data_IF_623417587044
#
_entry.id   IF_623417587044
#
_cell.length_a   1.000
_cell.length_b   1.000
_cell.length_c   1.000
_cell.angle_alpha   90.00
_cell.angle_beta   90.00
_cell.angle_gamma   90.00
#
_symmetry.space_group_name_H-M   'P 1'
#
loop_
_entity.id
_entity.type
_entity.pdbx_description
1 polymer ?
#
# COMPACT_ATOMS: atom_id res chain seq x y z
N UNK A 1 16.24 6.20 39.40
CA UNK A 1 17.54 5.62 38.10
C UNK A 1 16.38 4.79 37.02
N UNK A 2 16.62 5.25 35.80
CA UNK A 2 15.78 5.14 34.79
C UNK A 2 15.04 4.13 34.26
N UNK A 3 13.49 4.08 34.24
CA UNK A 3 12.77 3.30 33.76
C UNK A 3 13.05 4.23 32.14
N UNK A 4 13.62 3.44 31.30
CA UNK A 4 14.24 3.74 30.05
C UNK A 4 12.56 3.12 29.58
N UNK A 5 11.30 4.37 29.30
CA UNK A 5 10.63 4.67 28.77
C UNK A 5 11.21 4.24 26.82
N UNK A 6 10.26 2.43 26.58
CA UNK A 6 10.71 2.10 25.33
C UNK A 6 9.55 2.69 24.56
N UNK A 7 9.90 4.12 24.17
CA UNK A 7 9.09 4.92 23.43
C UNK A 7 8.38 4.09 21.86
N UNK A 8 7.12 3.40 22.33
CA UNK A 8 6.35 2.79 21.18
C UNK A 8 6.90 3.21 19.86
N UNK A 9 7.57 2.89 19.42
CA UNK A 9 7.68 2.82 18.04
C UNK A 9 6.94 2.49 17.37
N UNK A 10 5.69 3.42 16.73
CA UNK A 10 4.37 2.99 16.21
C UNK A 10 4.83 2.13 15.10
N UNK A 11 4.87 0.66 14.95
CA UNK A 11 5.46 -0.20 14.14
C UNK A 11 4.49 -0.17 12.28
N UNK A 12 5.42 0.13 11.67
CA UNK A 12 4.80 0.11 10.32
C UNK A 12 3.90 -1.36 10.07
N UNK A 13 3.06 -1.67 9.38
CA UNK A 13 2.79 -2.93 8.96
C UNK A 13 3.03 -2.88 7.35
N UNK A 14 3.21 -3.20 6.53
CA UNK A 14 3.51 -3.57 5.37
C UNK A 14 2.76 -4.75 4.88
N UNK A 15 1.79 -4.65 4.15
CA UNK A 15 1.38 -5.97 3.35
C UNK A 15 1.59 -5.78 1.81
N UNK A 16 1.95 -6.98 0.93
CA UNK A 16 2.77 -7.06 0.36
C UNK A 16 2.91 -8.45 -0.67
N UNK A 17 2.88 -8.86 -1.73
CA UNK A 17 3.09 -9.77 -2.24
C UNK A 17 4.33 -10.49 -1.61
N UNK A 18 4.47 -12.02 -1.26
CA UNK A 18 5.48 -12.48 -1.11
C UNK A 18 6.80 -12.86 -1.85
N UNK A 19 6.48 -12.68 -3.01
CA UNK A 19 7.28 -12.99 -4.52
C UNK A 19 7.75 -11.49 -4.89
N UNK A 20 7.24 -10.34 -4.21
CA UNK A 20 7.37 -9.38 -5.00
C UNK A 20 8.74 -8.29 -5.33
N UNK A 21 9.18 -8.39 -6.63
CA UNK A 21 10.90 -8.25 -7.01
C UNK A 21 11.78 -7.16 -6.40
N UNK A 22 12.86 -7.29 -5.90
CA UNK A 22 13.69 -6.55 -5.05
C UNK A 22 14.06 -4.71 -5.61
N UNK A 23 13.51 -4.99 -6.79
CA UNK A 23 13.76 -3.75 -7.44
C UNK A 23 12.12 -2.98 -7.69
N UNK A 24 11.08 -3.72 -7.09
CA UNK A 24 9.87 -2.80 -6.99
C UNK A 24 10.20 -1.94 -5.89
N UNK A 25 9.27 -0.81 -6.25
CA UNK A 25 8.71 0.23 -5.51
C UNK A 25 8.47 -0.18 -3.73
N UNK A 26 7.88 -1.21 -3.73
CA UNK A 26 7.77 -1.54 -2.46
C UNK A 26 8.48 -2.29 -0.96
N UNK A 27 9.35 -3.00 -2.30
CA UNK A 27 10.59 -3.20 -1.43
C UNK A 27 11.79 -2.23 -1.45
N UNK A 28 11.94 -0.83 -2.52
CA UNK A 28 12.60 -0.21 -1.62
C UNK A 28 12.74 0.58 -0.84
N UNK A 29 11.31 0.92 -0.95
CA UNK A 29 10.46 1.88 0.42
C UNK A 29 10.36 1.47 1.58
N UNK A 30 10.51 0.04 1.47
CA UNK A 30 10.49 -0.59 2.43
C UNK A 30 12.17 -0.34 3.53
N UNK A 31 13.17 -0.52 2.43
CA UNK A 31 14.52 -0.62 2.70
C UNK A 31 15.02 1.30 3.11
N UNK A 32 14.35 1.90 2.43
CA UNK A 32 14.29 3.73 2.57
C UNK A 32 13.90 3.65 4.40
N UNK A 33 12.38 3.24 4.64
CA UNK A 33 12.06 3.36 5.44
C UNK A 33 12.85 2.81 7.25
N UNK A 34 13.65 1.52 6.78
CA UNK A 34 14.54 0.55 7.70
C UNK A 34 15.44 2.24 7.89
N UNK A 35 15.81 2.33 6.94
CA UNK A 35 16.87 3.49 6.87
C UNK A 35 17.09 4.75 7.81
N UNK A 36 15.73 4.77 7.71
CA UNK A 36 15.47 6.51 8.28
C UNK A 36 15.09 5.74 10.22
N UNK A 37 15.19 4.44 10.35
CA UNK A 37 14.80 4.29 12.03
C UNK A 37 13.46 3.47 11.84
N UNK A 38 12.95 3.54 10.84
CA UNK A 38 11.70 2.72 11.43
C UNK A 38 11.48 1.28 11.57
N UNK A 39 10.65 1.03 12.49
CA UNK A 39 10.11 -0.52 12.29
C UNK A 39 8.99 -1.00 11.42
N UNK A 40 9.13 -1.93 10.61
CA UNK A 40 8.73 -2.70 9.59
C UNK A 40 8.42 -4.08 10.05
N UNK A 41 6.75 -4.70 10.08
CA UNK A 41 6.20 -5.78 9.93
C UNK A 41 5.76 -5.63 8.90
N UNK A 42 6.50 -6.85 7.99
CA UNK A 42 5.98 -7.32 6.72
C UNK A 42 5.14 -8.51 7.01
N UNK A 43 3.76 -8.29 6.02
CA UNK A 43 2.54 -9.14 5.71
C UNK A 43 2.51 -10.18 4.30
N UNK A 44 3.61 -10.64 4.18
CA UNK A 44 3.55 -11.38 3.00
C UNK A 44 2.80 -11.86 2.49
N UNK A 45 1.73 -11.59 1.37
CA UNK A 45 0.59 -12.75 0.60
C UNK A 45 0.67 -13.66 -0.36
N UNK A 46 0.55 -14.89 -0.06
CA UNK A 46 0.62 -15.86 -1.34
C UNK A 46 -0.33 -15.90 -2.84
N UNK A 47 -0.08 -16.35 -3.66
CA UNK A 47 -0.31 -16.30 -4.59
C UNK A 47 0.07 -15.47 -5.62
N UNK A 48 -0.33 -15.56 -6.99
CA UNK A 48 -0.05 -14.62 -7.93
C UNK A 48 -0.59 -13.18 -8.38
N UNK A 49 0.50 -12.34 -8.10
CA UNK A 49 0.38 -10.68 -7.86
C UNK A 49 0.44 -10.56 -9.15
N UNK A 50 -0.39 -9.50 -10.01
CA UNK A 50 -1.71 -8.80 -9.50
C UNK A 50 -3.01 -9.23 -9.77
N UNK A 51 -2.90 -10.70 -9.84
CA UNK A 51 -4.49 -11.72 -10.37
C UNK A 51 -4.87 -11.65 -9.41
N UNK A 52 -6.31 -12.14 -9.52
CA UNK A 52 -7.29 -11.84 -8.05
C UNK A 52 -6.66 -13.80 -7.42
N UNK A 53 -6.61 -14.06 -6.23
CA UNK A 53 -6.40 -15.51 -5.79
C UNK A 53 -7.18 -15.21 -4.73
N UNK A 54 -8.40 -16.89 -4.67
CA UNK A 54 -8.73 -16.87 -3.24
C UNK A 54 -7.76 -17.06 -1.77
N UNK A 55 -6.60 -17.73 -1.62
CA UNK A 55 -5.38 -17.60 -1.12
C UNK A 55 -4.59 -16.37 -0.23
N UNK A 56 -4.84 -15.33 -1.74
CA UNK A 56 -4.29 -14.22 -0.99
C UNK A 56 -5.09 -13.45 -0.43
N UNK A 57 -6.54 -13.33 -0.99
CA UNK A 57 -7.64 -12.44 -0.19
C UNK A 57 -7.64 -13.00 1.57
N UNK A 58 -8.01 -14.50 1.52
CA UNK A 58 -7.29 -15.28 3.06
C UNK A 58 -6.61 -14.79 3.88
N UNK A 59 -5.46 -15.07 3.25
CA UNK A 59 -4.32 -14.48 4.54
C UNK A 59 -3.94 -12.99 4.50
N UNK A 60 -5.05 -12.18 3.51
CA UNK A 60 -4.85 -11.01 3.64
C UNK A 60 -6.30 -10.34 5.20
N UNK A 61 -7.16 -10.93 4.91
CA UNK A 61 -7.96 -10.92 5.78
C UNK A 61 -7.71 -11.46 7.42
N UNK A 62 -7.11 -12.52 7.26
CA UNK A 62 -6.42 -12.81 8.78
C UNK A 62 -5.33 -12.22 8.70
N UNK A 63 -4.45 -11.68 8.27
CA UNK A 63 -3.13 -10.90 8.54
C UNK A 63 -3.75 -9.24 8.92
N UNK A 64 -4.43 -8.65 8.63
CA UNK A 64 -5.25 -7.00 8.46
C UNK A 64 -6.47 -7.78 10.24
N UNK A 65 -6.94 -8.60 10.17
CA UNK A 65 -8.01 -8.96 11.27
C UNK A 65 -7.09 -9.08 12.88
N UNK A 66 -5.80 -9.02 12.85
CA UNK A 66 -4.89 -9.56 13.78
C UNK A 66 -4.31 -7.93 13.80
N UNK A 67 -4.28 -7.03 13.27
CA UNK A 67 -3.91 -5.56 13.62
C UNK A 67 -4.39 -4.84 14.85
N UNK A 68 -4.17 -3.88 15.43
CA UNK A 68 -4.67 -3.13 16.68
C UNK A 68 -5.49 -2.18 16.25
N UNK A 69 -6.68 -1.81 16.22
CA UNK A 69 -7.06 -0.37 16.11
C UNK A 69 -6.34 0.82 16.36
N UNK A 70 -6.25 1.66 15.08
CA UNK A 70 -5.55 2.15 14.93
C UNK A 70 -4.05 2.53 13.99
N UNK A 71 -3.27 1.39 14.13
CA UNK A 71 -2.36 0.92 13.28
C UNK A 71 -1.98 1.49 11.81
N UNK A 72 -1.25 1.70 11.53
CA UNK A 72 -0.73 2.44 10.44
C UNK A 72 -0.18 1.09 8.77
N UNK A 73 -1.01 1.40 8.27
CA UNK A 73 -0.68 -0.09 6.99
C UNK A 73 -0.50 0.21 6.20
N UNK A 74 0.57 0.17 5.48
CA UNK A 74 1.27 0.04 3.82
C UNK A 74 0.70 -0.90 3.15
N UNK A 75 -0.14 -0.70 2.10
CA UNK A 75 -0.64 -1.76 1.39
C UNK A 75 0.37 -1.11 0.01
N UNK A 76 1.13 -2.60 -0.83
CA UNK A 76 1.51 -2.66 -1.91
C UNK A 76 0.53 -2.64 -2.92
N UNK A 77 0.56 -1.57 -3.96
CA UNK A 77 -0.10 -1.47 -4.88
C UNK A 77 -0.74 -3.17 -5.49
N UNK A 78 -0.18 -4.49 -5.97
CA UNK A 78 -0.35 -5.28 -6.86
C UNK A 78 -1.16 -5.76 -5.81
N UNK A 79 -1.10 -5.82 -4.61
CA UNK A 79 -2.32 -6.48 -3.49
C UNK A 79 -3.84 -6.03 -4.01
N UNK A 80 -3.95 -4.74 -4.09
CA UNK A 80 -5.08 -3.99 -4.12
C UNK A 80 -6.33 -5.19 -4.83
N UNK A 81 -6.01 -5.28 -6.28
CA UNK A 81 -7.20 -6.21 -6.46
C UNK A 81 -7.71 -7.40 -5.41
N UNK A 82 -6.65 -8.26 -4.93
CA UNK A 82 -7.03 -8.83 -3.66
C UNK A 82 -7.54 -8.09 -2.46
N UNK A 83 -7.19 -7.34 -2.19
CA UNK A 83 -7.74 -6.54 -0.92
C UNK A 83 -8.95 -5.79 -0.85
N UNK A 84 -9.61 -5.46 -2.35
CA UNK A 84 -10.84 -4.82 -2.57
C UNK A 84 -12.01 -5.11 -1.87
N UNK A 85 -12.36 -6.30 -1.63
CA UNK A 85 -13.26 -7.25 -0.85
C UNK A 85 -13.08 -6.61 0.58
N UNK A 86 -11.96 -7.02 1.56
CA UNK A 86 -11.37 -7.06 2.91
C UNK A 86 -11.55 -5.82 3.30
N UNK A 87 -10.98 -4.77 2.36
CA UNK A 87 -10.58 -3.39 3.05
C UNK A 87 -11.69 -2.75 3.72
N UNK A 88 -12.99 -2.65 3.33
CA UNK A 88 -13.98 -2.21 3.72
C UNK A 88 -14.08 -2.43 5.15
N UNK A 89 -13.97 -3.62 5.57
CA UNK A 89 -14.22 -4.00 6.32
C UNK A 89 -13.54 -3.51 7.83
N UNK A 90 -12.50 -3.25 7.87
CA UNK A 90 -11.33 -2.49 8.35
C UNK A 90 -11.01 -1.20 8.29
N UNK A 91 -11.32 -0.60 6.99
CA UNK A 91 -11.13 0.75 6.88
C UNK A 91 -11.68 1.98 8.22
N UNK A 92 -12.46 1.45 9.16
CA UNK A 92 -12.54 2.14 9.71
C UNK A 92 -11.58 2.04 10.90
N UNK A 93 -11.19 1.26 11.34
CA UNK A 93 -10.19 1.09 12.40
C UNK A 93 -8.67 0.88 12.41
N UNK A 94 -8.45 0.67 10.84
CA UNK A 94 -6.82 0.99 10.16
C UNK A 94 -7.02 1.83 9.53
N UNK A 95 -5.60 2.16 9.50
CA UNK A 95 -4.91 3.72 8.61
C UNK A 95 -4.52 3.13 7.60
N UNK A 96 -5.24 2.86 6.18
CA UNK A 96 -4.20 2.22 4.81
C UNK A 96 -3.67 3.86 4.09
N UNK A 97 -2.53 3.15 3.84
CA UNK A 97 -1.88 4.15 2.63
C UNK A 97 -1.29 3.25 1.62
N UNK A 98 -1.87 3.18 0.37
CA UNK A 98 -1.45 2.79 -0.79
C UNK A 98 0.37 2.93 -1.40
N UNK A 99 0.77 1.82 -1.77
CA UNK A 99 2.40 2.39 -2.01
C UNK A 99 1.59 1.85 -3.64
N UNK A 100 1.76 2.83 -4.80
CA UNK A 100 1.53 2.77 -6.17
C UNK A 100 2.64 3.18 -6.71
N UNK A 101 3.25 1.90 -7.86
CA UNK A 101 4.34 2.30 -8.53
C UNK A 101 3.40 3.09 -10.20
N UNK A 102 2.62 2.09 -10.45
CA UNK A 102 1.76 2.07 -11.55
C UNK A 102 0.48 1.90 -11.33
N UNK A 103 -0.87 1.96 -12.01
CA UNK A 103 -1.87 1.46 -12.00
C UNK A 103 -2.42 0.37 -12.85
N UNK A 104 -2.77 -0.62 -12.81
CA UNK A 104 -2.66 -1.54 -13.41
C UNK A 104 -3.77 -2.00 -14.44
N UNK A 105 -4.72 -1.35 -14.52
CA UNK A 105 -5.81 -1.00 -15.56
C UNK A 105 -4.82 -0.22 -16.85
N UNK A 106 -3.72 0.83 -16.53
CA UNK A 106 -3.44 1.29 -17.55
C UNK A 106 -2.53 0.07 -18.68
N UNK A 107 -2.15 -0.83 -18.27
CA UNK A 107 -1.03 -2.08 -19.24
C UNK A 107 -1.53 -2.25 -20.34
N UNK A 108 -0.59 -1.87 -21.56
CA UNK A 108 -1.07 -2.30 -22.73
C UNK A 108 -1.56 -3.58 -23.10
N UNK A 109 -2.44 -3.56 -24.40
CA UNK A 109 -3.02 -4.83 -24.62
C UNK A 109 -3.95 -5.60 -23.71
N UNK A 110 -4.26 -4.73 -22.41
CA UNK A 110 -5.56 -5.51 -22.22
C UNK A 110 -6.97 -4.87 -22.66
N UNK A 111 -7.93 -6.15 -22.82
CA UNK A 111 -9.25 -5.94 -23.19
C UNK A 111 -9.59 -5.09 -23.03
N UNK A 112 -10.88 -4.27 -23.45
CA UNK A 112 -11.45 -3.32 -22.33
C UNK A 112 -12.19 -3.74 -21.05
N UNK A 113 -12.77 -5.00 -21.49
CA UNK A 113 -13.69 -5.30 -19.85
C UNK A 113 -12.45 -5.39 -19.07
N UNK A 114 -11.19 -6.13 -19.31
CA UNK A 114 -10.04 -6.23 -18.07
C UNK A 114 -10.00 -5.09 -17.52
N UNK A 115 -9.17 -4.22 -18.47
CA UNK A 115 -9.31 -2.61 -17.96
C UNK A 115 -10.18 -2.28 -17.22
N UNK A 116 -11.68 -2.22 -17.27
CA UNK A 116 -12.96 -1.83 -16.91
C UNK A 116 -12.41 -2.38 -15.69
N UNK A 117 -12.70 -3.61 -15.79
CA UNK A 117 -12.70 -4.27 -14.08
C UNK A 117 -11.90 -3.97 -13.20
N UNK A 118 -10.57 -4.14 -13.68
CA UNK A 118 -8.87 -3.42 -12.89
C UNK A 118 -9.19 -2.00 -12.55
N UNK A 119 -9.53 -1.17 -13.17
CA UNK A 119 -9.63 -0.04 -13.07
C UNK A 119 -11.29 0.68 -11.78
N UNK A 120 -11.87 -0.31 -11.95
CA UNK A 120 -13.10 -0.20 -10.82
C UNK A 120 -12.47 -1.17 -9.29
N UNK A 121 -11.79 -2.16 -9.57
CA UNK A 121 -11.04 -2.73 -8.47
C UNK A 121 -10.41 -1.42 -7.62
N UNK A 122 -9.23 -0.84 -8.39
CA UNK A 122 -8.08 -0.29 -8.28
C UNK A 122 -8.70 0.92 -7.39
N UNK A 123 -9.84 1.84 -7.81
CA UNK A 123 -10.71 2.68 -7.76
C UNK A 123 -11.32 2.47 -6.16
N UNK A 124 -12.02 1.32 -5.81
CA UNK A 124 -12.58 0.94 -5.25
C UNK A 124 -11.81 1.25 -3.35
N UNK A 125 -10.51 0.54 -3.66
CA UNK A 125 -9.67 -0.31 -3.32
C UNK A 125 -9.26 1.42 -2.79
N UNK A 126 -8.45 2.44 -3.88
CA UNK A 126 -8.03 3.77 -3.79
C UNK A 126 -8.67 4.52 -2.51
N UNK A 127 -9.81 4.81 -3.02
CA UNK A 127 -11.12 5.26 -2.30
C UNK A 127 -11.00 5.11 -0.86
N UNK A 128 -10.57 3.92 -0.05
CA UNK A 128 -10.78 3.90 1.04
C UNK A 128 -9.21 4.28 1.73
N UNK A 129 -8.24 4.65 0.58
CA UNK A 129 -6.94 5.02 1.78
C UNK A 129 -6.86 6.28 2.33
N UNK A 130 -5.88 6.45 3.31
CA UNK A 130 -5.71 7.97 4.02
C UNK A 130 -5.39 8.59 2.87
N UNK A 131 -4.22 8.36 2.40
CA UNK A 131 -2.90 8.30 1.47
C UNK A 131 -2.34 7.50 0.66
N UNK A 132 -1.98 8.26 -0.49
CA UNK A 132 -1.56 7.17 -1.85
C UNK A 132 -0.05 7.97 -1.69
N UNK A 133 1.12 6.70 -1.99
CA UNK A 133 2.33 7.41 -2.03
C UNK A 133 2.77 6.90 -3.36
N UNK A 134 3.27 7.74 -4.17
CA UNK A 134 3.56 7.41 -5.43
C UNK A 134 5.51 8.13 -5.62
N UNK A 135 6.13 6.84 -6.28
CA UNK A 135 7.16 7.32 -7.04
C UNK A 135 7.88 8.84 -7.91
N UNK A 136 6.51 8.97 -8.31
CA UNK A 136 6.99 10.27 -9.41
C UNK A 136 5.21 11.07 -9.82
N UNK A 137 5.73 12.09 -10.82
CA UNK A 137 4.64 12.60 -11.16
C UNK A 137 3.38 11.98 -12.23
N UNK A 138 4.07 11.54 -12.94
CA UNK A 138 3.47 10.49 -13.79
C UNK A 138 2.26 9.75 -13.29
N UNK A 139 2.97 8.56 -12.41
CA UNK A 139 1.44 8.10 -11.43
C UNK A 139 1.13 9.12 -10.71
N UNK A 140 1.19 10.11 -10.19
CA UNK A 140 0.64 11.13 -9.71
C UNK A 140 -0.80 11.78 -10.34
N UNK A 141 -0.43 11.63 -11.20
CA UNK A 141 -0.95 12.76 -12.62
C UNK A 141 -2.23 11.23 -13.15
N UNK A 142 -1.87 9.70 -13.31
CA UNK A 142 -2.66 9.31 -13.29
C UNK A 142 -3.65 8.93 -12.53
N UNK A 143 -3.59 8.91 -11.02
CA UNK A 143 -4.49 8.89 -9.89
C UNK A 143 -5.44 9.77 -9.17
N UNK A 144 -4.46 11.42 -10.31
CA UNK A 144 -5.58 12.38 -10.18
C UNK A 144 -7.21 12.05 -11.48
N UNK A 145 -6.20 11.67 -12.76
CA UNK A 145 -7.61 11.21 -13.50
C UNK A 145 -8.14 9.68 -12.74
N UNK A 146 -8.11 9.10 -12.46
CA UNK A 146 -9.20 8.44 -11.49
C UNK A 146 -9.82 9.04 -10.77
N UNK A 147 -9.72 10.44 -10.35
CA UNK A 147 -10.30 10.73 -9.03
C UNK A 147 -9.65 11.10 -7.75
N UNK A 148 -8.35 10.62 -7.53
CA UNK A 148 -7.98 10.77 -6.25
C UNK A 148 -7.18 11.95 -5.92
N UNK A 149 -7.91 12.49 -5.05
CA UNK A 149 -7.55 13.81 -4.67
C UNK A 149 -6.25 14.41 -4.80
N UNK A 150 -6.11 15.64 -4.37
CA UNK A 150 -4.37 15.81 -4.87
C UNK A 150 -3.61 15.98 -3.04
N UNK A 151 -4.37 16.33 -2.80
CA UNK A 151 -4.31 16.46 -0.80
C UNK A 151 -3.82 15.13 -0.14
N UNK A 152 -4.57 14.21 -0.72
CA UNK A 152 -4.44 12.73 -0.94
C UNK A 152 -2.84 11.91 -1.04
N UNK A 153 -2.54 12.39 -2.38
CA UNK A 153 -1.46 12.11 -3.19
C UNK A 153 0.06 12.66 -2.11
N UNK A 154 1.05 11.33 -2.27
CA UNK A 154 2.15 11.59 -1.44
C UNK A 154 3.11 11.70 -2.31
N UNK A 155 4.10 12.62 -2.61
CA UNK A 155 5.48 12.39 -3.62
C UNK A 155 6.43 11.86 -2.72
N UNK A 156 6.66 10.18 -2.97
CA UNK A 156 7.58 9.37 -2.11
C UNK A 156 8.47 8.59 -3.38
N UNK A 157 9.16 9.13 -3.64
CA UNK A 157 10.47 8.35 -4.04
C UNK A 157 10.96 7.49 -3.20
N UNK A 158 11.85 6.04 -3.92
CA UNK A 158 11.72 5.32 -2.59
C UNK A 158 13.58 5.48 -2.77
N UNK A 159 13.66 6.53 -1.99
CA UNK A 159 14.82 7.14 -0.92
C UNK A 159 14.56 7.73 0.20
N UNK A 160 15.63 8.46 1.22
CA UNK A 160 15.95 8.73 1.91
C UNK A 160 14.60 10.10 1.94
N UNK A 161 14.38 10.72 1.28
CA UNK A 161 13.64 11.87 0.60
C UNK A 161 12.26 11.47 1.05
N UNK A 162 11.68 10.54 0.01
CA UNK A 162 10.76 10.21 -0.02
C UNK A 162 10.16 8.82 1.31
N UNK A 163 10.69 9.08 1.93
CA UNK A 163 10.87 8.18 3.21
C UNK A 163 10.09 9.20 4.30
N UNK A 164 10.65 9.94 4.00
CA UNK A 164 10.76 11.37 5.41
C UNK A 164 9.46 11.87 4.87
N UNK A 165 9.26 11.73 3.59
CA UNK A 165 7.63 12.70 2.89
C UNK A 165 6.46 11.74 3.39
N UNK A 166 6.88 10.55 3.40
CA UNK A 166 5.85 9.74 3.65
C UNK A 166 5.59 9.21 4.98
N UNK A 167 6.37 9.28 6.25
CA UNK A 167 6.38 9.23 7.13
C UNK A 167 5.52 10.57 7.96
N UNK A 168 5.84 11.75 7.03
CA UNK A 168 5.15 12.77 7.80
C UNK A 168 3.54 12.76 7.47
N UNK A 169 3.14 12.22 6.66
CA UNK A 169 1.89 11.68 5.90
C UNK A 169 0.87 10.82 6.24
N UNK A 170 1.70 10.14 7.50
CA UNK A 170 1.00 8.84 7.93
C UNK A 170 -0.38 9.38 9.50
#
# INVERSE_FOLDING_TARGET
>A
MSATNQDSTASLHLVMPADLPADSYGRRMVEALRAAGTGITIHALPGPHPQVDPSAILAADVALARLPDGAVVLLEGNTLPNLAASLPADSRRLRFTALVDRLRWTEPGLPDEEAAARRNLEQGALALMRRVAVPDDAVAATLRSLGVQPGRIVHAPADTAGAAALLAAL
#
